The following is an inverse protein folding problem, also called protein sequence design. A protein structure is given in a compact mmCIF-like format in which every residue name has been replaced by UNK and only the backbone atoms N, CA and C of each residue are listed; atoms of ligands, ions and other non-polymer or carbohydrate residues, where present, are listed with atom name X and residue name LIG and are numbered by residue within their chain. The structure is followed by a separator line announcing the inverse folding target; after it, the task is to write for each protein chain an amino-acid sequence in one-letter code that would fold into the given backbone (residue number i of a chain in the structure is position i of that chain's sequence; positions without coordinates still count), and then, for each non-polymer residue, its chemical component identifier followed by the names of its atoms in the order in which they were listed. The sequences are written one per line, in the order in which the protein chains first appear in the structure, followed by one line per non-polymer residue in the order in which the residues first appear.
data_IF_584645298379
#
_entry.id   IF_584645298379
#
_cell.length_a   1.000
_cell.length_b   1.000
_cell.length_c   1.000
_cell.angle_alpha   90.00
_cell.angle_beta   90.00
_cell.angle_gamma   90.00
#
_symmetry.space_group_name_H-M   'P 1'
#
loop_
_entity.id
_entity.type
_entity.pdbx_description
1 polymer ?
#
# COMPACT_ATOMS: atom_id res chain seq x y z
N UNK A 1 -16.23 -3.77 -10.13
CA UNK A 1 -16.76 -5.19 -10.23
C UNK A 1 -15.33 -5.56 -10.67
N UNK A 2 -15.40 -6.01 -11.55
CA UNK A 2 -13.96 -6.57 -12.35
C UNK A 2 -13.09 -5.98 -12.71
N UNK A 3 -12.73 -4.17 -13.09
CA UNK A 3 -11.74 -3.87 -12.67
C UNK A 3 -10.73 -3.72 -11.29
N UNK A 4 -11.94 -3.58 -10.54
CA UNK A 4 -11.67 -3.25 -9.14
C UNK A 4 -10.87 -4.63 -8.56
N UNK A 5 -11.75 -6.07 -8.82
CA UNK A 5 -10.67 -6.78 -8.46
C UNK A 5 -9.76 -7.37 -9.37
N UNK A 6 -9.23 -7.29 -10.62
CA UNK A 6 -8.40 -7.43 -11.11
C UNK A 6 -7.25 -6.49 -10.64
N UNK A 7 -7.32 -5.46 -10.54
CA UNK A 7 -6.38 -4.53 -9.24
C UNK A 7 -6.23 -4.73 -8.07
N UNK A 8 -7.26 -5.33 -7.55
CA UNK A 8 -6.43 -5.94 -6.06
C UNK A 8 -5.61 -7.71 -6.41
N UNK A 9 -6.10 -8.46 -7.19
CA UNK A 9 -5.40 -9.20 -7.51
C UNK A 9 -3.77 -8.78 -8.00
N UNK A 10 -3.36 -7.61 -8.80
CA UNK A 10 -2.41 -7.45 -9.15
C UNK A 10 -1.26 -7.30 -7.60
N UNK A 11 -2.52 -6.28 -7.28
CA UNK A 11 -1.60 -5.92 -5.39
C UNK A 11 -1.22 -7.26 -4.87
N UNK A 12 -2.18 -8.27 -4.66
CA UNK A 12 -1.64 -9.18 -3.73
C UNK A 12 -0.31 -10.39 -4.71
N UNK A 13 -0.76 -10.13 -6.15
CA UNK A 13 0.67 -10.57 -6.57
C UNK A 13 1.76 -9.66 -6.05
N UNK A 14 1.82 -8.83 -6.15
CA UNK A 14 3.42 -7.99 -5.82
C UNK A 14 3.52 -8.13 -4.19
N UNK A 15 2.28 -8.21 -3.30
CA UNK A 15 2.77 -7.92 -1.50
C UNK A 15 2.91 -9.74 -1.82
N UNK A 16 2.42 -10.82 -2.66
CA UNK A 16 3.15 -12.41 -2.70
C UNK A 16 4.32 -12.09 -2.71
N UNK A 17 4.52 -11.64 -4.25
CA UNK A 17 6.20 -11.90 -4.98
C UNK A 17 7.17 -11.18 -4.06
N UNK A 18 6.87 -9.88 -2.92
CA UNK A 18 7.45 -9.61 -2.04
C UNK A 18 7.83 -10.09 -0.94
N UNK A 19 6.42 -10.77 -0.40
CA UNK A 19 6.42 -11.97 0.77
C UNK A 19 7.20 -13.28 0.59
N UNK A 20 7.43 -13.80 -0.20
CA UNK A 20 7.95 -14.98 -0.97
C UNK A 20 9.69 -14.51 -1.21
N UNK A 21 10.31 -13.96 -1.04
CA UNK A 21 11.60 -13.86 -1.16
C UNK A 21 12.37 -14.15 0.10
N UNK A 22 12.97 -15.18 -0.91
CA UNK A 22 14.26 -16.33 0.06
C UNK A 22 15.35 -15.03 0.93
N UNK A 23 14.95 -15.47 2.40
CA UNK A 23 16.30 -14.91 3.11
C UNK A 23 17.26 -16.05 3.85
N UNK A 24 18.08 -15.48 4.19
CA UNK A 24 19.11 -16.51 4.93
C UNK A 24 19.04 -16.44 6.24
N UNK A 25 18.56 -17.48 6.97
CA UNK A 25 18.21 -17.12 8.77
C UNK A 25 19.52 -18.38 9.07
N UNK A 26 20.04 -17.96 10.55
CA UNK A 26 21.08 -18.94 11.16
C UNK A 26 19.51 -19.98 12.04
N UNK A 27 20.49 -20.99 11.99
CA UNK A 27 19.34 -22.04 12.47
C UNK A 27 20.46 -22.41 13.75
N UNK A 28 19.73 -22.77 14.97
CA UNK A 28 20.05 -23.19 16.50
C UNK A 28 21.49 -24.34 16.37
N UNK A 29 21.18 -25.21 15.38
CA UNK A 29 22.69 -25.65 14.68
C UNK A 29 23.65 -24.81 14.19
N UNK A 30 23.60 -23.60 14.16
CA UNK A 30 24.87 -22.47 13.21
C UNK A 30 25.30 -22.91 11.75
N UNK A 31 23.99 -23.38 11.10
CA UNK A 31 24.02 -23.22 10.46
C UNK A 31 22.94 -22.11 9.18
N UNK A 32 23.24 -21.70 7.69
CA UNK A 32 22.72 -21.05 7.14
C UNK A 32 21.29 -21.74 6.77
N UNK A 33 19.99 -21.83 7.07
CA UNK A 33 18.90 -22.17 6.38
C UNK A 33 18.22 -21.19 5.64
N UNK A 34 17.33 -21.27 4.13
CA UNK A 34 16.74 -20.38 3.69
C UNK A 34 15.29 -20.44 4.23
N UNK A 35 14.47 -19.18 4.83
CA UNK A 35 13.48 -19.59 4.82
C UNK A 35 12.77 -18.25 4.02
N UNK A 36 11.35 -17.91 3.60
CA UNK A 36 10.88 -17.11 2.86
C UNK A 36 10.62 -16.25 3.99
N UNK A 37 10.37 -14.76 3.66
CA UNK A 37 10.11 -13.51 4.51
C UNK A 37 9.04 -13.42 5.27
N UNK A 38 8.05 -14.27 4.80
CA UNK A 38 6.49 -14.13 5.64
C UNK A 38 6.69 -15.52 6.48
N UNK A 39 7.69 -15.93 6.86
CA UNK A 39 8.36 -17.35 7.73
C UNK A 39 9.19 -16.48 8.75
N UNK A 40 9.43 -15.47 8.55
CA UNK A 40 10.48 -14.39 9.66
C UNK A 40 9.61 -14.54 10.87
N UNK A 41 10.27 -14.72 12.00
CA UNK A 41 9.55 -14.55 13.30
C UNK A 41 10.52 -13.85 14.35
N UNK A 42 10.31 -13.06 15.33
CA UNK A 42 10.70 -12.17 16.19
C UNK A 42 11.65 -13.03 16.58
N UNK A 43 13.37 -12.70 16.70
CA UNK A 43 13.95 -13.33 17.42
C UNK A 43 15.07 -14.73 16.05
N UNK A 44 14.19 -14.34 15.42
CA UNK A 44 15.23 -15.15 14.31
C UNK A 44 16.69 -13.92 13.89
N UNK A 45 17.89 -14.73 13.10
CA UNK A 45 19.37 -14.11 13.29
C UNK A 45 19.11 -13.90 11.62
N UNK A 46 18.98 -12.94 10.74
CA UNK A 46 18.71 -12.80 9.44
C UNK A 46 20.33 -12.59 8.98
N UNK A 47 20.86 -13.14 7.74
CA UNK A 47 21.77 -12.52 7.07
C UNK A 47 21.20 -11.71 6.06
N UNK A 48 21.76 -10.71 5.78
CA UNK A 48 21.71 -9.79 4.46
C UNK A 48 22.34 -8.89 3.90
N UNK A 49 22.80 -9.71 2.60
CA UNK A 49 23.76 -9.30 1.88
C UNK A 49 23.79 -8.33 0.86
N UNK A 50 25.06 -7.24 -0.19
CA UNK A 50 24.47 -6.14 -0.28
C UNK A 50 23.68 -6.21 -1.78
N UNK A 51 23.19 -5.17 -1.48
CA UNK A 51 22.09 -4.98 -2.59
C UNK A 51 20.62 -5.72 -2.12
N UNK A 52 20.23 -6.27 -1.00
CA UNK A 52 19.07 -6.42 -0.92
C UNK A 52 18.25 -5.64 0.21
N UNK A 53 16.84 -5.85 0.10
CA UNK A 53 15.76 -5.32 0.49
C UNK A 53 15.83 -5.59 1.82
N UNK A 54 15.45 -4.92 3.04
CA UNK A 54 15.45 -5.86 4.28
C UNK A 54 13.58 -6.20 4.38
N UNK A 55 13.54 -7.07 4.93
CA UNK A 55 12.17 -7.55 4.82
C UNK A 55 11.20 -7.33 5.95
N UNK A 56 12.36 -6.77 7.50
CA UNK A 56 11.48 -6.55 8.49
C UNK A 56 12.43 -5.73 9.36
N UNK A 57 12.04 -4.83 10.93
CA UNK A 57 13.14 -4.40 11.10
C UNK A 57 14.01 -5.30 11.76
N UNK A 58 15.46 -4.94 11.70
CA UNK A 58 15.96 -5.50 12.56
C UNK A 58 17.04 -4.88 13.03
N UNK A 59 17.44 -5.21 14.69
CA UNK A 59 18.75 -4.83 14.96
C UNK A 59 19.88 -5.44 14.75
N UNK A 60 21.02 -3.97 14.25
CA UNK A 60 22.19 -4.92 13.43
C UNK A 60 23.05 -5.50 14.95
N UNK A 61 23.53 -7.06 14.93
CA UNK A 61 24.42 -7.62 15.87
C UNK A 61 25.78 -7.81 15.01
N UNK A 62 26.13 -7.73 13.75
CA UNK A 62 27.30 -7.62 13.01
C UNK A 62 27.44 -7.02 11.71
N UNK A 63 28.69 -6.82 11.42
CA UNK A 63 29.05 -6.57 9.74
C UNK A 63 30.13 -7.35 9.57
N UNK A 64 30.31 -7.65 7.98
CA UNK A 64 31.79 -8.18 7.33
C UNK A 64 32.75 -6.73 7.70
N UNK A 65 31.60 -5.31 8.25
CA UNK A 65 33.17 -4.50 8.71
C UNK A 65 33.86 -4.80 10.00
N UNK A 66 35.43 -4.65 10.15
CA UNK A 66 35.53 -4.96 11.50
C UNK A 66 35.24 -3.63 12.86
N UNK A 67 35.47 -2.54 12.11
CA UNK A 67 33.98 -1.76 12.09
C UNK A 67 33.09 -2.11 12.65
N UNK A 68 32.20 -2.71 12.55
CA UNK A 68 30.73 -3.20 13.10
C UNK A 68 30.06 -2.16 12.34
N UNK A 69 30.70 -0.97 11.13
CA UNK A 69 29.57 0.14 10.23
C UNK A 69 28.63 -0.74 9.19
N UNK A 70 27.70 -0.57 8.80
CA UNK A 70 26.30 -0.96 7.43
C UNK A 70 26.10 0.60 7.17
N UNK A 71 26.01 0.32 5.60
CA UNK A 71 25.37 1.49 5.62
C UNK A 71 24.31 1.28 4.39
N UNK A 72 23.07 2.08 4.54
CA UNK A 72 21.71 1.44 4.01
C UNK A 72 20.82 2.44 3.56
N UNK A 73 20.80 2.37 2.77
CA UNK A 73 19.50 3.59 1.60
C UNK A 73 18.17 3.03 1.78
N UNK A 74 17.93 4.42 2.36
CA UNK A 74 16.28 4.41 2.63
C UNK A 74 15.46 5.48 1.56
N UNK A 75 15.44 5.44 0.72
CA UNK A 75 14.69 6.20 -0.58
C UNK A 75 13.49 5.45 -0.88
N UNK A 76 13.87 4.22 -0.81
CA UNK A 76 12.17 3.39 -0.61
C UNK A 76 11.18 3.75 0.44
N UNK A 77 12.05 4.78 1.37
CA UNK A 77 10.98 4.74 2.94
C UNK A 77 10.51 6.90 2.80
N UNK A 78 11.79 7.63 2.70
CA UNK A 78 12.09 8.37 2.64
C UNK A 78 12.01 9.20 1.39
N UNK A 79 12.59 8.40 0.28
CA UNK A 79 12.76 9.42 -0.81
C UNK A 79 14.59 10.19 -0.38
N UNK A 80 15.31 10.17 0.55
CA UNK A 80 16.49 10.37 0.72
C UNK A 80 17.49 9.02 -0.13
N UNK A 81 18.21 10.06 -0.43
CA UNK A 81 19.41 9.15 -1.79
C UNK A 81 20.65 8.87 -0.99
N UNK A 82 20.78 9.30 0.07
CA UNK A 82 21.70 9.54 1.00
C UNK A 82 22.33 8.34 2.16
N UNK A 83 23.45 8.11 1.75
CA UNK A 83 23.40 6.52 3.00
C UNK A 83 23.61 6.86 4.26
N UNK A 84 23.03 5.97 4.53
CA UNK A 84 22.55 6.40 6.32
C UNK A 84 23.29 5.27 7.12
N UNK A 85 24.48 6.09 8.02
CA UNK A 85 25.43 4.67 8.58
C UNK A 85 24.51 4.52 9.64
N UNK A 86 25.26 2.74 10.25
CA UNK A 86 24.33 2.39 11.23
C UNK A 86 25.61 1.72 11.95
N UNK A 87 25.57 1.06 13.57
CA UNK A 87 26.45 0.62 13.89
C UNK A 87 25.99 -1.22 15.09
N UNK A 88 26.54 -2.33 14.46
CA UNK A 88 26.88 -3.01 16.00
C UNK A 88 27.26 -2.49 17.24
N UNK A 89 26.53 -3.33 18.05
CA UNK A 89 26.56 -3.23 19.45
C UNK A 89 27.97 -3.91 19.70
N UNK A 90 28.76 -3.14 20.65
CA UNK A 90 30.40 -3.27 20.98
C UNK A 90 30.62 -5.38 21.49
N UNK A 91 29.42 -5.51 21.94
CA UNK A 91 29.17 -7.07 22.58
C UNK A 91 29.19 -8.17 21.16
N UNK A 92 28.71 -7.75 20.51
CA UNK A 92 28.59 -8.66 18.72
C UNK A 92 29.30 -8.07 17.90
N UNK A 93 29.55 -7.48 17.49
CA UNK A 93 30.37 -6.65 16.74
C UNK A 93 31.90 -7.57 16.25
N UNK A 94 32.05 -8.42 17.06
CA UNK A 94 33.32 -9.46 16.47
C UNK A 94 32.78 -10.91 16.19
N UNK A 95 31.51 -10.74 16.38
CA UNK A 95 31.02 -12.37 15.66
C UNK A 95 31.04 -12.40 14.31
N UNK A 96 31.62 -13.01 13.66
CA UNK A 96 31.89 -13.04 12.11
C UNK A 96 31.62 -14.25 11.52
N UNK A 97 31.25 -15.13 11.84
CA UNK A 97 30.51 -16.60 11.47
C UNK A 97 29.35 -17.16 12.07
N UNK A 98 28.21 -18.25 11.65
CA UNK A 98 26.88 -18.33 11.77
C UNK A 98 26.85 -19.30 13.05
N UNK A 99 28.35 -20.33 12.93
CA UNK A 99 28.36 -20.97 14.03
C UNK A 99 28.88 -20.80 15.41
N UNK A 100 29.58 -19.23 15.14
CA UNK A 100 29.63 -18.84 16.54
C UNK A 100 28.57 -17.78 16.77
N UNK A 101 27.76 -17.50 16.20
CA UNK A 101 26.22 -16.80 17.20
C UNK A 101 25.93 -18.25 17.48
N UNK A 102 25.28 -19.12 16.92
CA UNK A 102 24.75 -20.13 17.95
C UNK A 102 25.69 -20.79 19.06
N UNK A 103 26.85 -20.77 19.16
CA UNK A 103 28.04 -21.27 20.25
C UNK A 103 28.03 -19.84 21.12
N UNK A 104 28.22 -18.73 20.87
CA UNK A 104 28.85 -17.82 21.93
C UNK A 104 27.59 -16.60 21.96
N UNK A 105 26.27 -16.72 21.42
CA UNK A 105 25.33 -15.36 21.93
C UNK A 105 24.20 -15.80 22.89
N UNK A 106 24.52 -16.11 23.77
CA UNK A 106 23.44 -15.78 24.45
C UNK A 106 22.57 -14.10 25.05
N UNK A 107 21.80 -13.96 24.29
CA UNK A 107 21.38 -12.91 24.48
C UNK A 107 19.95 -12.40 24.32
N UNK A 108 19.38 -11.44 25.22
CA UNK A 108 18.08 -11.04 24.70
C UNK A 108 17.92 -9.56 24.50
N UNK A 109 17.43 -9.02 23.19
CA UNK A 109 16.70 -7.67 23.30
C UNK A 109 15.62 -7.13 23.64
N UNK A 110 15.69 -6.39 24.40
CA UNK A 110 14.36 -5.47 25.13
C UNK A 110 14.57 -4.31 24.39
N UNK A 111 13.17 -4.10 23.32
CA UNK A 111 12.80 -2.71 23.33
C UNK A 111 11.37 -2.12 23.19
N UNK A 112 11.09 -1.08 23.20
CA UNK A 112 9.83 -0.21 23.39
C UNK A 112 8.65 -1.30 22.59
N UNK A 113 7.69 -0.73 22.94
CA UNK A 113 6.56 -0.97 21.94
C UNK A 113 6.65 -0.56 20.60
N UNK A 114 6.23 -0.98 19.06
CA UNK A 114 6.40 -0.33 18.13
C UNK A 114 6.13 1.10 18.05
N UNK A 115 6.66 2.29 17.50
CA UNK A 115 5.91 3.15 17.10
C UNK A 115 6.59 3.98 16.21
N UNK A 116 5.49 4.55 15.16
CA UNK A 116 5.16 5.08 14.37
C UNK A 116 6.58 5.89 13.59
N UNK A 117 7.16 6.77 15.23
CA UNK A 117 8.28 7.53 14.42
C UNK A 117 9.49 6.53 13.68
N UNK A 118 10.16 6.99 12.75
CA UNK A 118 11.04 6.20 12.24
C UNK A 118 12.29 6.43 12.37
N UNK A 119 12.15 7.58 13.36
CA UNK A 119 13.65 8.12 14.23
C UNK A 119 13.88 7.66 15.78
N UNK A 120 12.65 7.18 16.55
CA UNK A 120 12.63 7.30 17.92
C UNK A 120 12.88 5.35 17.67
N UNK A 121 14.17 4.45 18.09
CA UNK A 121 14.12 3.44 18.97
C UNK A 121 15.07 3.29 20.31
N UNK A 122 14.70 2.67 21.06
CA UNK A 122 14.81 2.67 22.36
C UNK A 122 15.24 1.36 22.73
N UNK A 123 16.08 0.47 22.91
CA UNK A 123 16.27 -0.52 23.73
C UNK A 123 17.47 -0.87 24.33
N UNK A 124 17.63 -2.10 24.58
CA UNK A 124 19.28 -2.67 25.17
C UNK A 124 19.34 -4.19 24.89
N UNK A 125 20.77 -4.89 24.37
CA UNK A 125 20.69 -5.74 24.44
C UNK A 125 21.62 -6.49 25.76
N UNK A 126 21.18 -7.08 26.11
CA UNK A 126 21.30 -8.19 27.51
C UNK A 126 22.22 -9.05 26.61
N UNK A 127 23.43 -9.32 26.90
CA UNK A 127 24.08 -10.42 26.79
C UNK A 127 24.45 -11.58 28.23
N UNK A 128 24.14 -12.45 28.07
CA UNK A 128 24.61 -13.28 29.28
C UNK A 128 25.55 -14.40 29.27
N UNK A 129 26.42 -13.91 29.75
CA UNK A 129 27.88 -14.66 29.78
C UNK A 129 27.62 -16.28 30.73
N UNK A 130 28.23 -17.20 28.96
CA UNK A 130 27.35 -19.11 29.74
C UNK A 130 28.68 -19.68 30.77
N UNK A 131 29.60 -18.32 31.22
CA UNK A 131 30.69 -19.02 31.63
C UNK A 131 30.33 -19.00 33.26
N UNK A 132 30.04 -17.40 33.05
CA UNK A 132 29.85 -16.67 34.96
C UNK A 132 28.43 -16.68 35.02
N UNK A 133 27.46 -16.76 34.43
CA UNK A 133 26.13 -16.20 34.11
C UNK A 133 25.89 -14.97 34.27
N UNK A 134 26.61 -14.42 34.30
CA UNK A 134 26.73 -12.15 34.60
C UNK A 134 25.71 -11.76 33.43
N UNK A 135 24.98 -10.98 33.81
CA UNK A 135 24.37 -10.03 32.62
C UNK A 135 24.86 -8.54 32.49
N UNK A 136 25.60 -8.43 31.03
CA UNK A 136 26.16 -7.45 30.63
C UNK A 136 25.22 -6.62 29.43
N UNK A 137 24.93 -5.01 30.28
CA UNK A 137 23.47 -4.33 29.09
C UNK A 137 24.03 -3.97 28.54
N UNK A 138 23.75 -3.11 27.24
CA UNK A 138 24.31 -2.61 26.14
C UNK A 138 23.15 -1.50 25.63
N UNK A 139 23.07 -0.26 25.53
CA UNK A 139 21.97 0.21 24.82
C UNK A 139 21.73 -0.05 23.39
N UNK A 140 20.79 0.12 23.05
CA UNK A 140 19.97 0.11 21.33
C UNK A 140 19.66 1.80 21.33
N UNK A 141 20.14 2.21 20.38
CA UNK A 141 19.71 3.41 19.43
C UNK A 141 19.46 3.03 18.37
N UNK A 142 18.60 4.49 17.69
CA UNK A 142 18.59 4.32 16.24
C UNK A 142 19.31 3.90 15.63
N UNK A 143 20.17 4.02 15.86
CA UNK A 143 21.63 4.06 15.00
C UNK A 143 21.82 2.21 15.33
N UNK A 144 21.26 1.47 15.78
CA UNK A 144 21.58 0.04 15.71
C UNK A 144 20.44 -0.48 14.84
N UNK A 145 19.04 0.40 14.56
CA UNK A 145 17.94 -0.55 13.81
C UNK A 145 17.85 -0.04 12.69
N UNK A 146 18.14 -1.38 11.65
CA UNK A 146 17.42 -1.46 10.26
C UNK A 146 16.28 -1.31 9.88
N UNK A 147 15.60 -0.52 8.93
CA UNK A 147 14.31 -0.72 8.76
C UNK A 147 13.85 -1.42 7.72
N UNK A 148 12.66 -1.86 7.34
CA UNK A 148 11.84 -2.66 6.92
C UNK A 148 11.93 -1.98 5.29
N UNK A 149 12.26 -2.42 4.20
CA UNK A 149 11.94 -1.61 3.24
C UNK A 149 13.72 -0.81 2.67
N UNK A 150 14.87 -0.90 3.41
CA UNK A 150 15.46 -0.08 3.35
C UNK A 150 16.67 -1.14 2.54
N UNK A 151 17.73 -0.30 1.72
CA UNK A 151 18.30 -1.06 0.81
C UNK A 151 20.00 -1.52 1.62
N UNK A 152 20.52 -2.55 1.77
CA UNK A 152 22.22 -2.64 1.91
C UNK A 152 22.75 -2.72 0.87
N UNK A 153 23.78 -1.35 1.12
CA UNK A 153 24.59 -0.57 0.06
C UNK A 153 25.98 -0.69 0.57
N UNK A 154 27.26 -0.71 -0.19
CA UNK A 154 28.60 -0.49 -0.04
C UNK A 154 28.89 -1.42 1.37
N UNK A 155 28.50 -2.65 1.56
CA UNK A 155 28.55 -3.53 2.83
C UNK A 155 28.26 -4.57 2.16
N UNK A 156 28.99 -5.85 2.67
CA UNK A 156 28.88 -6.87 1.85
C UNK A 156 27.69 -7.39 2.47
N UNK A 157 28.18 -7.83 3.63
CA UNK A 157 26.96 -8.77 4.35
C UNK A 157 26.62 -7.95 5.85
N UNK A 158 25.68 -8.28 6.38
CA UNK A 158 24.78 -8.23 7.82
C UNK A 158 24.36 -8.89 8.63
N UNK A 159 25.06 -9.64 9.90
CA UNK A 159 23.99 -10.32 10.54
C UNK A 159 23.21 -9.24 11.36
N UNK A 160 21.57 -9.81 11.77
CA UNK A 160 20.82 -8.72 12.29
C UNK A 160 19.64 -9.77 12.97
N UNK A 161 19.16 -9.54 14.16
CA UNK A 161 18.08 -10.26 14.88
C UNK A 161 16.65 -9.24 14.52
N UNK A 162 15.59 -10.26 14.08
CA UNK A 162 14.00 -9.90 14.10
C UNK A 162 13.67 -9.08 14.77
N UNK A 163 13.46 -7.82 15.16
CA UNK A 163 12.48 -7.29 16.00
C UNK A 163 11.20 -6.77 15.95
N UNK A 164 10.95 -6.39 14.64
CA UNK A 164 9.41 -6.06 14.17
C UNK A 164 9.49 -7.05 13.14
N UNK A 165 8.11 -7.74 12.65
CA UNK A 165 7.26 -8.16 11.67
C UNK A 165 6.12 -7.73 11.77
N UNK A 166 5.83 -8.02 10.02
CA UNK A 166 4.77 -7.66 9.32
C UNK A 166 4.28 -6.09 9.86
N UNK A 167 2.67 -6.36 10.73
CA UNK A 167 2.18 -5.10 10.83
C UNK A 167 2.78 -3.99 12.06
N UNK A 168 3.99 -4.93 12.72
CA UNK A 168 4.30 -3.81 13.73
C UNK A 168 5.56 -2.68 13.24
N UNK A 169 6.51 -3.03 11.96
CA UNK A 169 7.10 -2.64 11.38
C UNK A 169 7.14 -0.70 11.37
N UNK A 170 7.70 -0.97 11.73
CA UNK A 170 7.91 1.45 11.46
C UNK A 170 7.46 1.49 10.41
N UNK A 171 7.51 1.30 9.12
CA UNK A 171 7.30 1.52 8.03
C UNK A 171 5.62 0.80 7.63
N UNK A 172 5.63 -0.10 8.56
CA UNK A 172 3.84 -0.67 8.61
C UNK A 172 2.80 0.24 9.19
N UNK A 173 3.50 0.70 10.62
CA UNK A 173 2.72 1.64 11.05
C UNK A 173 2.40 3.23 10.33
N UNK A 174 3.14 3.55 9.53
CA UNK A 174 3.26 4.32 8.58
C UNK A 174 2.36 4.57 7.67
N UNK A 175 2.58 3.27 7.24
CA UNK A 175 1.24 3.39 5.94
C UNK A 175 0.06 3.54 6.14
N UNK A 176 -0.10 4.78 5.23
CA UNK A 176 -1.90 4.96 5.19
C UNK A 176 -2.43 4.10 4.81
N UNK A 177 -3.94 4.20 5.60
CA UNK A 177 -4.83 2.88 5.13
C UNK A 177 -4.70 3.57 4.05
N UNK A 178 -4.97 2.03 2.87
CA UNK A 178 -5.97 2.76 1.27
C UNK A 178 -7.42 3.57 1.60
N UNK A 179 -7.55 4.69 1.26
CA UNK A 179 -8.29 5.07 0.94
C UNK A 179 -9.28 5.41 -0.66
N UNK A 180 -10.27 5.17 -0.89
CA UNK A 180 -10.61 4.89 -2.18
C UNK A 180 -10.47 6.46 -3.11
N UNK A 181 -9.59 6.86 -4.02
CA UNK A 181 -9.77 8.17 -4.64
C UNK A 181 -10.86 8.50 -5.23
N UNK A 182 -11.59 9.46 -5.28
CA UNK A 182 -12.18 9.61 -6.00
C UNK A 182 -11.99 11.30 -6.90
N UNK A 183 -12.48 11.32 -8.45
CA UNK A 183 -11.80 12.76 -9.36
C UNK A 183 -12.61 13.59 -8.96
N UNK A 184 -12.47 14.92 -9.89
CA UNK A 184 -12.50 16.21 -9.47
C UNK A 184 -14.01 15.82 -10.70
N UNK A 185 -13.60 15.14 -11.99
CA UNK A 185 -14.80 14.85 -12.90
C UNK A 185 -15.80 14.06 -12.16
N UNK A 186 -15.38 12.87 -11.35
CA UNK A 186 -16.88 12.21 -10.78
C UNK A 186 -17.57 12.90 -9.69
N UNK A 187 -17.14 14.00 -9.09
CA UNK A 187 -17.40 14.94 -8.06
C UNK A 187 -18.47 16.11 -8.88
N UNK A 188 -17.79 16.69 -10.51
CA UNK A 188 -18.66 17.50 -11.29
C UNK A 188 -20.23 16.07 -11.74
N UNK A 189 -19.49 14.93 -12.32
CA UNK A 189 -20.49 13.86 -12.65
C UNK A 189 -21.68 13.89 -11.84
N UNK A 190 -21.75 13.96 -10.16
CA UNK A 190 -22.61 13.85 -9.45
C UNK A 190 -23.40 14.75 -9.05
N UNK A 191 -23.05 15.93 -9.29
CA UNK A 191 -23.76 16.99 -9.34
C UNK A 191 -24.38 17.24 -10.75
N UNK A 192 -24.16 16.93 -11.86
CA UNK A 192 -24.80 16.76 -13.14
C UNK A 192 -25.84 15.71 -13.19
N UNK A 193 -25.60 14.61 -12.65
CA UNK A 193 -27.22 13.43 -12.36
C UNK A 193 -27.58 14.29 -11.60
N UNK A 194 -27.30 14.99 -10.76
CA UNK A 194 -28.35 15.32 -9.59
C UNK A 194 -29.38 16.57 -10.12
N UNK A 195 -28.85 17.39 -10.98
CA UNK A 195 -29.35 18.36 -11.97
C UNK A 195 -30.33 17.44 -12.59
N UNK A 196 -30.12 16.47 -13.55
CA UNK A 196 -31.00 15.82 -14.41
C UNK A 196 -32.17 14.93 -13.79
N UNK A 197 -31.50 14.57 -12.71
CA UNK A 197 -33.21 14.07 -11.71
C UNK A 197 -33.86 14.91 -11.19
N UNK A 198 -33.57 16.20 -10.95
CA UNK A 198 -34.37 17.06 -10.08
C UNK A 198 -35.03 17.49 -11.74
N UNK A 199 -34.76 18.08 -13.00
CA UNK A 199 -35.15 18.41 -14.36
C UNK A 199 -35.69 17.14 -14.50
N UNK A 200 -35.93 15.79 -14.38
CA UNK A 200 -36.80 14.73 -14.52
C UNK A 200 -38.16 14.85 -13.76
N UNK A 201 -37.90 15.09 -12.61
CA UNK A 201 -38.86 15.23 -11.74
C UNK A 201 -39.55 16.39 -12.27
N UNK A 202 -39.33 17.30 -12.25
CA UNK A 202 -40.30 18.58 -12.70
C UNK A 202 -40.82 18.45 -13.87
N UNK A 203 -40.11 17.42 -14.73
CA UNK A 203 -40.74 17.70 -16.12
C UNK A 203 -41.95 16.71 -15.76
N UNK A 204 -41.76 15.28 -15.14
CA UNK A 204 -42.54 14.32 -15.09
C UNK A 204 -44.04 14.86 -14.26
N UNK A 205 -43.67 16.09 -13.36
CA UNK A 205 -45.34 16.49 -12.64
C UNK A 205 -45.53 18.34 -14.03
N UNK A 206 -44.51 18.44 -14.80
CA UNK A 206 -45.32 18.76 -15.35
C UNK A 206 -46.37 18.09 -16.63
N UNK A 207 -45.83 17.38 -17.44
CA UNK A 207 -46.32 16.51 -17.92
C UNK A 207 -47.86 15.61 -17.52
N UNK A 208 -47.59 15.41 -15.94
CA UNK A 208 -48.85 14.73 -15.48
C UNK A 208 -49.69 15.81 -15.52
N UNK A 209 -49.22 17.44 -14.49
CA UNK A 209 -50.26 18.46 -14.57
C UNK A 209 -51.03 18.83 -16.43
N UNK A 210 -49.96 18.78 -17.15
CA UNK A 210 -50.44 19.12 -18.10
C UNK A 210 -52.06 18.20 -19.16
N UNK A 211 -51.27 16.89 -18.77
CA UNK A 211 -52.56 16.08 -18.65
C UNK A 211 -54.00 15.98 -18.36
N UNK A 212 -54.28 16.33 -17.35
CA UNK A 212 -55.13 16.66 -16.40
C UNK A 212 -55.70 18.00 -16.81
N UNK A 213 -54.74 18.99 -17.03
CA UNK A 213 -55.45 19.99 -18.02
C UNK A 213 -55.93 19.97 -19.03
N UNK A 214 -55.40 19.17 -19.47
CA UNK A 214 -55.54 19.40 -21.52
C UNK A 214 -56.91 18.57 -21.35
N UNK A 215 -57.65 18.06 -20.65
CA UNK A 215 -59.13 17.08 -20.50
C UNK A 215 -59.65 16.83 -21.92
N UNK A 216 -58.86 16.24 -22.42
CA UNK A 216 -59.53 16.05 -24.01
C UNK A 216 -60.94 14.93 -24.28
N UNK A 217 -61.58 15.49 -24.20
CA UNK A 217 -63.01 14.26 -24.79
C UNK A 217 -62.58 13.97 -26.33
N UNK A 218 -62.30 12.81 -26.50
CA UNK A 218 -62.03 12.08 -27.88
C UNK A 218 -62.59 10.86 -27.52
N UNK A 219 -63.41 10.41 -28.61
CA UNK A 219 -65.03 9.82 -28.68
C UNK A 219 -64.05 8.05 -28.06
N UNK A 220 -62.85 7.92 -29.14
CA UNK A 220 -62.36 6.39 -29.17
C UNK A 220 -60.87 6.59 -27.44
N UNK A 221 -61.24 7.55 -26.68
CA UNK A 221 -60.32 7.38 -25.60
C UNK A 221 -61.20 7.72 -24.42
N UNK A 222 -61.62 6.12 -23.58
CA UNK A 222 -62.10 5.97 -22.25
C UNK A 222 -61.65 6.68 -21.33
N UNK A 223 -62.44 7.92 -21.01
CA UNK A 223 -61.64 8.81 -19.67
C UNK A 223 -61.81 8.23 -18.52
N UNK A 224 -61.06 7.71 -18.22
CA UNK A 224 -61.29 6.82 -16.26
C UNK A 224 -61.44 8.12 -15.56
N UNK A 225 -62.93 7.85 -14.43
CA UNK A 225 -63.12 8.56 -13.58
C UNK A 225 -61.55 9.15 -12.58
N UNK A 226 -61.25 10.64 -12.44
CA UNK A 226 -59.82 10.65 -11.80
C UNK A 226 -59.96 10.06 -10.31
N UNK A 227 -59.31 9.42 -10.17
CA UNK A 227 -58.83 8.82 -8.43
C UNK A 227 -57.22 9.28 -8.45
N UNK A 228 -56.84 9.56 -7.42
CA UNK A 228 -55.32 9.91 -6.20
C UNK A 228 -54.64 8.64 -7.31
N UNK A 229 -55.20 7.28 -6.87
CA UNK A 229 -54.45 6.45 -7.70
C UNK A 229 -53.83 6.53 -9.06
N UNK A 230 -54.62 7.00 -9.70
CA UNK A 230 -54.13 6.87 -10.93
C UNK A 230 -53.43 7.95 -11.83
N UNK A 231 -53.61 9.24 -10.97
CA UNK A 231 -52.63 10.06 -11.18
C UNK A 231 -50.88 10.13 -10.41
N UNK A 232 -51.08 8.94 -9.54
CA UNK A 232 -49.99 8.34 -9.19
C UNK A 232 -49.36 7.52 -10.08
N UNK A 233 -50.38 6.55 -10.28
CA UNK A 233 -49.63 5.43 -12.03
C UNK A 233 -49.59 6.16 -13.11
N UNK A 234 -49.42 7.48 -13.22
CA UNK A 234 -49.64 8.23 -14.49
C UNK A 234 -47.97 9.03 -14.08
N UNK A 235 -47.86 9.45 -12.66
CA UNK A 235 -46.69 9.84 -13.22
C UNK A 235 -45.64 9.17 -12.78
N UNK A 236 -46.05 7.67 -12.50
CA UNK A 236 -44.92 6.92 -11.83
C UNK A 236 -44.33 6.33 -13.88
N UNK A 237 -45.61 6.46 -14.83
CA UNK A 237 -45.02 6.02 -15.82
C UNK A 237 -44.39 7.05 -16.90
N UNK A 238 -44.53 8.30 -16.25
CA UNK A 238 -43.98 9.56 -17.09
C UNK A 238 -42.39 9.43 -16.37
N UNK A 239 -42.17 8.76 -14.95
CA UNK A 239 -40.56 8.61 -14.63
C UNK A 239 -40.38 7.62 -15.30
N UNK A 240 -41.01 6.36 -15.66
CA UNK A 240 -40.57 5.62 -16.37
C UNK A 240 -40.32 5.68 -18.09
N UNK A 241 -40.89 6.42 -19.14
CA UNK A 241 -40.98 6.60 -20.00
C UNK A 241 -40.29 7.45 -20.01
N UNK A 242 -39.19 8.45 -18.99
CA UNK A 242 -38.35 9.63 -19.47
C UNK A 242 -36.93 9.22 -18.33
N UNK A 243 -36.92 8.00 -18.07
CA UNK A 243 -36.00 7.30 -17.51
C UNK A 243 -34.45 7.47 -18.04
N UNK A 244 -34.62 6.93 -19.38
CA UNK A 244 -33.23 7.75 -20.65
C UNK A 244 -32.89 8.96 -20.95
N UNK A 245 -33.57 9.79 -20.30
CA UNK A 245 -33.18 11.05 -19.64
C UNK A 245 -31.66 11.17 -18.96
N UNK A 246 -31.59 9.90 -17.63
CA UNK A 246 -30.18 9.98 -17.30
C UNK A 246 -29.52 9.00 -18.03
N UNK A 247 -27.78 9.12 -17.76
CA UNK A 247 -27.62 8.38 -18.88
C UNK A 247 -26.75 7.54 -18.18
N UNK A 248 -27.06 6.07 -17.74
CA UNK A 248 -26.87 5.69 -16.57
C UNK A 248 -25.28 4.62 -17.17
N UNK A 249 -25.25 4.71 -18.71
CA UNK A 249 -24.30 4.11 -18.94
C UNK A 249 -22.97 4.90 -19.32
N UNK A 250 -23.04 6.11 -18.64
CA UNK A 250 -21.84 7.12 -18.79
C UNK A 250 -20.66 6.87 -18.18
N UNK A 251 -21.29 6.44 -16.93
CA UNK A 251 -20.16 6.04 -15.73
C UNK A 251 -19.78 4.78 -16.05
N UNK A 252 -20.30 3.90 -16.79
CA UNK A 252 -20.07 2.86 -17.16
C UNK A 252 -18.64 3.26 -18.04
N UNK A 253 -19.10 3.84 -19.18
CA UNK A 253 -17.95 4.15 -20.22
C UNK A 253 -16.86 4.82 -20.12
N UNK A 254 -17.10 5.36 -18.55
CA UNK A 254 -16.03 6.27 -18.11
C UNK A 254 -15.10 5.34 -17.41
N UNK A 255 -15.47 4.42 -16.65
CA UNK A 255 -14.95 3.42 -16.15
C UNK A 255 -13.96 2.49 -17.17
N UNK A 256 -14.30 2.19 -17.92
CA UNK A 256 -13.91 1.82 -19.06
C UNK A 256 -12.93 2.38 -19.98
N UNK A 257 -13.10 3.89 -20.31
CA UNK A 257 -11.84 4.56 -20.95
C UNK A 257 -10.53 4.94 -19.77
N UNK A 258 -11.53 5.24 -18.44
CA UNK A 258 -9.87 5.06 -17.56
C UNK A 258 -9.08 3.96 -17.33
N UNK A 259 -9.91 2.61 -17.18
CA UNK A 259 -9.12 1.52 -17.58
C UNK A 259 -8.37 1.24 -18.70
N UNK A 260 -8.91 1.22 -19.75
CA UNK A 260 -7.77 1.01 -21.05
C UNK A 260 -6.80 2.22 -21.45
N UNK A 261 -7.10 3.65 -20.67
CA UNK A 261 -6.08 4.86 -20.83
C UNK A 261 -4.78 4.37 -20.06
N UNK A 262 -5.58 4.01 -19.10
CA UNK A 262 -4.38 3.95 -17.64
C UNK A 262 -3.58 2.61 -17.96
N UNK A 263 -3.71 2.10 -19.14
CA UNK A 263 -2.94 0.75 -20.20
C UNK A 263 -2.05 1.00 -20.76
N UNK A 264 -2.21 2.11 -21.30
CA UNK A 264 -1.43 2.84 -21.77
C UNK A 264 -0.19 3.39 -21.39
N UNK A 265 0.06 4.23 -20.20
CA UNK A 265 1.64 4.17 -19.53
C UNK A 265 2.45 2.80 -19.81
N UNK A 266 1.91 1.37 -19.67
CA UNK A 266 2.35 0.26 -19.46
C UNK A 266 2.75 -0.13 -21.15
N UNK A 267 2.59 0.41 -22.20
CA UNK A 267 2.61 0.12 -23.60
C UNK A 267 3.30 1.52 -24.43
N UNK A 268 3.44 2.20 -23.62
CA UNK A 268 4.84 3.28 -24.06
C UNK A 268 5.71 3.15 -23.91
N UNK A 269 6.75 3.65 -24.80
CA UNK A 269 8.14 2.93 -25.03
C UNK A 269 8.73 4.35 -24.59
N UNK A 270 8.66 4.95 -24.48
CA UNK A 270 8.99 6.50 -23.99
C UNK A 270 8.94 6.50 -22.43
N UNK A 271 7.93 5.98 -21.95
CA UNK A 271 8.15 5.73 -20.46
C UNK A 271 8.86 4.11 -20.11
N UNK A 272 9.52 3.89 -21.03
CA UNK A 272 10.30 2.61 -20.68
C UNK A 272 11.99 2.65 -19.91
N UNK A 273 12.48 2.21 -19.43
CA UNK A 273 13.81 2.35 -18.85
C UNK A 273 15.07 1.24 -19.26
N UNK A 274 15.68 1.64 -19.96
CA UNK A 274 16.42 0.41 -20.20
C UNK A 274 17.71 0.09 -19.63
N UNK A 275 17.95 0.97 -18.60
CA UNK A 275 18.93 0.22 -17.46
C UNK A 275 18.03 -0.12 -16.57
N UNK A 276 17.25 -0.72 -16.53
CA UNK A 276 16.46 -0.97 -15.04
C UNK A 276 15.58 -2.47 -15.78
N UNK A 277 15.01 -1.96 -17.16
CA UNK A 277 14.58 -3.34 -18.49
C UNK A 277 12.86 -2.79 -16.59
N UNK A 278 12.26 -1.72 -16.69
CA UNK A 278 11.37 -1.44 -16.63
C UNK A 278 10.33 -0.27 -17.51
N UNK A 279 9.06 -0.50 -16.66
CA UNK A 279 7.87 0.13 -17.96
C UNK A 279 7.26 0.81 -16.89
N UNK A 280 6.55 2.10 -16.89
CA UNK A 280 5.58 2.31 -15.89
C UNK A 280 4.47 2.00 -15.88
N UNK A 281 4.23 1.46 -13.93
CA UNK A 281 2.79 0.85 -13.93
C UNK A 281 1.97 1.98 -13.37
N UNK A 282 0.85 1.69 -13.84
CA UNK A 282 -0.42 2.54 -13.26
C UNK A 282 -0.86 1.51 -12.24
N UNK A 283 -0.25 1.49 -10.43
CA UNK A 283 -0.79 1.05 -9.65
C UNK A 283 -2.39 1.23 -9.66
N UNK A 284 -3.52 2.24 -10.13
CA UNK A 284 -4.33 2.03 -9.88
C UNK A 284 -5.38 2.98 -11.42
N UNK A 285 -5.97 2.74 -11.72
CA UNK A 285 -6.77 2.97 -13.17
C UNK A 285 -8.40 4.11 -12.52
N UNK A 286 -7.86 4.74 -11.33
CA UNK A 286 -9.50 5.64 -10.81
C UNK A 286 -9.15 6.85 -11.20
N UNK A 287 -7.68 7.50 -11.12
CA UNK A 287 -7.47 8.83 -11.31
C UNK A 287 -6.41 9.37 -12.58
N UNK A 288 -6.37 8.67 -13.67
CA UNK A 288 -5.94 8.99 -14.73
C UNK A 288 -6.26 10.51 -15.09
N UNK A 289 -7.21 11.02 -15.21
CA UNK A 289 -7.53 12.29 -15.71
C UNK A 289 -7.51 13.52 -14.62
N UNK A 290 -6.58 13.09 -13.22
CA UNK A 290 -6.49 13.95 -12.73
C UNK A 290 -4.50 14.57 -12.57
N UNK A 291 -4.12 13.75 -13.77
CA UNK A 291 -2.25 13.91 -14.02
C UNK A 291 -2.02 15.43 -14.63
N UNK A 292 -3.14 15.82 -15.48
CA UNK A 292 -3.54 16.52 -16.20
C UNK A 292 -3.97 17.68 -15.29
N UNK A 293 -4.61 17.65 -14.31
CA UNK A 293 -4.65 18.77 -13.35
C UNK A 293 -3.81 19.12 -11.97
N UNK A 294 -2.78 18.37 -12.13
CA UNK A 294 -1.69 18.82 -10.72
C UNK A 294 -1.28 20.64 -10.91
N UNK A 295 -1.97 21.07 -9.50
CA UNK A 295 -1.29 22.21 -9.52
C UNK A 295 -0.08 22.58 -8.64
N UNK A 296 0.49 21.91 -7.82
CA UNK A 296 1.20 21.59 -7.10
C UNK A 296 2.21 20.21 -7.38
N UNK A 297 3.52 20.42 -7.22
CA UNK A 297 4.24 19.40 -6.89
C UNK A 297 5.31 19.66 -5.87
N UNK A 298 5.19 18.35 -5.62
CA UNK A 298 5.59 18.58 -3.84
C UNK A 298 7.05 17.32 -3.91
N UNK A 299 8.25 18.06 -4.22
CA UNK A 299 9.53 17.23 -4.69
C UNK A 299 10.21 17.32 -3.60
#
# INVERSE_FOLDING_TARGET
MIKQGYEDYLRHKADRETNNRPIEVIDESGLLITKKSYELVVGDIVLICNGDTLPCDIVILSSNESSGECYVTTASLDGETNLKRFYAPPATREIDSPSHFAEKLNATIICQQPVPDIYEFIGKLVVTDLESGDETNFPLNNECLLLRGARLTNTDFVYGCVVYTGNDTKMSLNAKRKQTKFSQIERKLNVFLLIYFVGLIFLCISFTLLKYLLNTDAWYISIRKIKTWYVVQDLFAFIVLFNYAIPISLYVTIEFEKFFGSRFFGWDMELYDSEIDERALANTSDIPEEMGQVYYLQI
#
